data_IF_720054242295
#
_entry.id   IF_720054242295
#
_cell.length_a   1.000
_cell.length_b   1.000
_cell.length_c   1.000
_cell.angle_alpha   90.00
_cell.angle_beta   90.00
_cell.angle_gamma   90.00
#
_symmetry.space_group_name_H-M   'P 1'
#
loop_
_entity.id
_entity.type
_entity.pdbx_description
1 polymer ?
#
# COMPACT_ATOMS: atom_id res chain seq x y z
N UNK A 1 -13.64 10.23 7.51
CA UNK A 1 -13.20 11.10 6.31
C UNK A 1 -11.82 10.43 5.72
N UNK A 2 -10.87 10.23 6.11
CA UNK A 2 -9.59 9.88 5.36
C UNK A 2 -8.96 8.00 5.39
N UNK A 3 -9.44 7.77 6.87
CA UNK A 3 -9.68 6.51 6.90
C UNK A 3 -10.55 5.68 6.15
N UNK A 4 -12.13 6.17 6.06
CA UNK A 4 -12.76 5.50 5.07
C UNK A 4 -12.77 5.12 3.50
N UNK A 5 -12.00 6.33 3.09
CA UNK A 5 -11.29 5.91 1.80
C UNK A 5 -10.07 4.91 1.41
N UNK A 6 -9.59 4.96 2.37
CA UNK A 6 -8.42 3.99 2.18
C UNK A 6 -9.21 2.47 2.89
N UNK A 7 -9.97 2.24 3.62
CA UNK A 7 -10.78 1.01 3.74
C UNK A 7 -11.87 0.28 2.10
N UNK A 8 -12.26 1.40 2.05
CA UNK A 8 -12.93 1.53 0.63
C UNK A 8 -11.91 1.23 0.00
N UNK A 9 -10.62 1.45 -0.39
CA UNK A 9 -9.52 1.06 -1.84
C UNK A 9 -9.61 -0.48 -1.35
N UNK A 10 -9.34 -0.80 0.53
CA UNK A 10 -9.28 -1.82 0.35
C UNK A 10 -10.54 -2.78 0.38
N UNK A 11 -11.40 -2.84 0.42
CA UNK A 11 -12.59 -3.88 0.24
C UNK A 11 -12.90 -3.77 -1.49
N UNK A 12 -12.39 -2.81 -2.25
CA UNK A 12 -13.16 -2.64 -3.40
C UNK A 12 -11.81 -3.95 -4.02
N UNK A 13 -10.35 -3.30 -3.30
CA UNK A 13 -9.37 -4.97 -3.84
C UNK A 13 -9.92 -5.80 -3.39
N UNK A 14 -10.27 -6.37 -2.46
CA UNK A 14 -10.38 -7.54 -2.18
C UNK A 14 -11.85 -8.00 -2.81
N UNK A 15 -12.65 -7.50 -2.48
CA UNK A 15 -13.79 -8.02 -3.65
C UNK A 15 -14.14 -7.61 -4.99
N UNK A 16 -12.70 -7.87 -5.69
CA UNK A 16 -12.52 -7.82 -7.11
C UNK A 16 -11.76 -8.97 -7.47
N UNK A 17 -10.72 -9.09 -6.43
CA UNK A 17 -9.48 -10.32 -6.56
C UNK A 17 -9.78 -11.09 -5.55
N UNK A 18 -10.24 -12.89 -5.83
CA UNK A 18 -10.28 -14.22 -4.96
C UNK A 18 -9.18 -14.25 -4.57
N UNK A 19 -7.56 -13.96 -4.47
CA UNK A 19 -6.56 -14.26 -3.73
C UNK A 19 -6.12 -13.30 -2.73
N UNK A 20 -6.85 -12.30 -2.85
CA UNK A 20 -6.55 -11.11 -1.96
C UNK A 20 -7.01 -10.95 -0.83
N UNK A 21 -6.47 -10.79 0.45
CA UNK A 21 -6.66 -10.75 1.72
C UNK A 21 -6.45 -9.51 2.64
N UNK A 22 -6.71 -8.99 3.89
CA UNK A 22 -6.84 -8.69 4.63
C UNK A 22 -5.21 -9.03 5.22
N UNK A 23 -4.25 -8.56 5.95
CA UNK A 23 -3.01 -8.74 7.00
C UNK A 23 -2.05 -7.98 7.76
N UNK A 24 -1.54 -7.92 8.34
CA UNK A 24 -0.17 -7.37 8.74
C UNK A 24 1.15 -7.31 8.73
N UNK A 25 1.52 -6.06 8.66
CA UNK A 25 2.81 -6.29 8.37
C UNK A 25 3.61 -5.00 8.87
N UNK A 26 4.22 -5.35 9.77
CA UNK A 26 5.07 -4.32 10.32
C UNK A 26 4.46 -3.88 11.48
N UNK A 27 3.80 -4.63 11.93
CA UNK A 27 2.41 -4.02 12.78
C UNK A 27 1.03 -2.79 11.96
N UNK A 28 0.93 -2.79 10.86
CA UNK A 28 -0.09 -2.20 10.44
C UNK A 28 -0.89 -3.00 9.42
N UNK A 29 -1.66 -2.57 9.26
CA UNK A 29 -2.72 -3.28 8.33
C UNK A 29 -2.26 -3.22 6.81
N UNK A 30 -2.57 -4.53 6.29
CA UNK A 30 -2.16 -5.04 5.03
C UNK A 30 -2.97 -5.69 3.67
N UNK A 31 -2.80 -5.53 2.86
CA UNK A 31 -3.74 -6.18 1.73
C UNK A 31 -2.29 -7.19 1.00
N UNK A 32 -2.63 -8.45 1.46
CA UNK A 32 -1.93 -9.58 0.61
C UNK A 32 -2.34 -10.10 -0.71
N UNK A 33 -1.80 -10.95 -1.53
CA UNK A 33 -1.55 -11.76 -2.48
C UNK A 33 -1.19 -12.90 -2.46
N UNK A 34 -1.78 -13.81 -2.38
CA UNK A 34 -0.83 -15.60 -2.36
C UNK A 34 -0.22 -15.18 -1.01
N UNK A 35 -0.47 -14.74 0.31
CA UNK A 35 0.13 -14.71 0.99
C UNK A 35 1.05 -13.30 1.63
N UNK A 36 1.57 -13.05 0.23
CA UNK A 36 2.36 -11.88 -0.23
C UNK A 36 1.66 -10.43 -0.24
N UNK A 37 2.25 -9.28 1.00
CA UNK A 37 1.60 -8.14 1.27
C UNK A 37 2.32 -7.37 -0.02
N UNK A 38 1.25 -6.76 -0.82
CA UNK A 38 1.21 -5.69 -2.15
C UNK A 38 0.81 -4.34 -1.65
N UNK A 39 -0.26 -4.13 -0.88
CA UNK A 39 -0.31 -2.83 -0.49
C UNK A 39 -0.54 -2.41 0.69
N UNK A 40 -0.34 -1.53 1.65
CA UNK A 40 -0.68 -0.76 3.22
C UNK A 40 -0.94 0.05 3.42
N UNK A 41 -1.44 0.39 4.42
CA UNK A 41 -2.52 1.43 5.17
C UNK A 41 -0.80 2.18 6.55
N UNK A 42 -0.49 3.24 5.79
CA UNK A 42 0.63 3.92 6.45
C UNK A 42 -0.32 5.71 6.91
N UNK A 43 -0.30 5.94 7.79
CA UNK A 43 -0.25 7.33 8.44
C UNK A 43 -1.15 8.18 7.48
N UNK A 44 -2.36 7.69 7.10
CA UNK A 44 -3.54 7.96 6.13
C UNK A 44 -3.49 7.87 4.64
N UNK A 45 -1.86 7.08 4.60
CA UNK A 45 -1.76 6.88 3.33
C UNK A 45 -1.77 5.75 2.83
N UNK A 46 -2.16 5.20 0.89
CA UNK A 46 -2.14 4.14 0.80
C UNK A 46 -0.41 3.94 0.34
N UNK A 47 0.09 2.76 0.59
CA UNK A 47 1.59 2.30 0.28
C UNK A 47 1.14 1.07 -1.08
N UNK A 48 1.52 1.03 -1.95
CA UNK A 48 1.69 0.30 -3.12
C UNK A 48 3.11 -0.59 -3.10
N UNK A 49 3.24 -1.73 -3.68
CA UNK A 49 4.18 -2.12 -4.04
C UNK A 49 4.24 -2.10 -5.60
N UNK A 50 4.96 -1.35 -6.40
CA UNK A 50 5.02 -1.10 -7.49
C UNK A 50 6.55 -1.10 -8.07
N UNK A 51 6.44 -1.98 -9.61
CA UNK A 51 7.63 -2.27 -10.02
C UNK A 51 7.68 -1.32 -11.64
N UNK A 52 9.00 -1.13 -12.01
CA UNK A 52 9.16 -0.57 -13.77
C UNK A 52 8.14 0.58 -14.14
N UNK A 53 7.69 0.78 -14.81
CA UNK A 53 6.52 1.76 -15.44
C UNK A 53 5.87 2.23 -14.13
N UNK A 54 4.91 1.63 -13.44
CA UNK A 54 3.83 1.96 -12.91
C UNK A 54 4.62 2.32 -11.66
N UNK A 55 5.81 1.75 -11.13
CA UNK A 55 6.18 3.02 -9.71
C UNK A 55 6.67 3.84 -11.05
N UNK A 56 7.67 3.97 -12.02
CA UNK A 56 7.75 6.03 -12.36
C UNK A 56 6.51 6.43 -12.36
N UNK A 57 5.17 6.15 -13.05
CA UNK A 57 4.07 6.68 -12.92
C UNK A 57 3.42 7.24 -11.77
N UNK A 58 3.60 6.23 -10.16
CA UNK A 58 3.77 6.53 -9.36
C UNK A 58 4.45 7.87 -8.69
N UNK A 59 5.07 7.92 -8.60
CA UNK A 59 6.22 8.31 -8.23
C UNK A 59 6.26 10.16 -9.42
N UNK A 60 5.77 9.84 -10.21
CA UNK A 60 5.31 11.33 -11.06
C UNK A 60 3.94 12.01 -10.64
N UNK A 61 3.37 11.49 -9.94
CA UNK A 61 1.83 12.20 -8.69
C UNK A 61 2.22 12.91 -7.89
N UNK A 62 1.81 14.24 -7.70
CA UNK A 62 2.19 15.36 -6.78
C UNK A 62 2.05 14.49 -5.32
N UNK A 63 2.93 14.41 -4.92
CA UNK A 63 2.76 13.91 -2.78
C UNK A 63 3.12 12.92 -3.20
N UNK A 64 3.18 12.18 -4.02
CA UNK A 64 4.02 10.55 -3.87
C UNK A 64 5.28 10.81 -3.57
N UNK A 65 5.49 9.62 -2.43
CA UNK A 65 7.05 9.48 -1.82
C UNK A 65 7.12 8.02 -1.50
N UNK A 66 8.44 7.91 -1.71
CA UNK A 66 8.78 6.13 -1.21
C UNK A 66 8.00 6.16 0.12
N UNK A 67 8.22 4.65 0.41
CA UNK A 67 7.44 4.31 1.75
C UNK A 67 8.53 3.57 2.96
N UNK A 68 8.87 4.52 3.49
CA UNK A 68 9.85 4.22 5.10
C UNK A 68 8.43 3.67 6.28
N UNK A 69 8.34 2.79 6.63
CA UNK A 69 7.44 2.24 7.80
C UNK A 69 8.00 2.63 8.93
N UNK A 70 9.32 2.88 9.07
CA UNK A 70 10.53 3.09 10.35
C UNK A 70 10.52 4.57 10.70
N UNK A 71 9.98 5.48 9.90
CA UNK A 71 10.01 6.94 10.36
C UNK A 71 11.64 7.48 9.94
N UNK A 72 12.44 6.73 10.04
CA UNK A 72 13.68 6.65 10.54
C UNK A 72 14.35 7.01 9.08
N UNK A 73 14.34 7.86 7.82
CA UNK A 73 14.80 8.29 7.02
C UNK A 73 15.22 7.28 6.05
N UNK A 74 14.64 6.24 5.87
CA UNK A 74 15.39 4.55 5.61
C UNK A 74 14.24 3.91 4.60
N UNK A 75 13.61 4.56 3.89
CA UNK A 75 12.60 4.56 2.85
C UNK A 75 12.59 3.28 2.40
N UNK A 76 12.03 2.15 1.93
CA UNK A 76 11.62 0.79 1.67
C UNK A 76 12.48 1.26 -0.08
N UNK A 77 13.30 0.39 -0.74
CA UNK A 77 13.17 0.46 -2.33
C UNK A 77 12.60 -0.44 -2.70
N UNK A 78 11.79 -0.79 -3.63
CA UNK A 78 11.07 -1.71 -4.44
C UNK A 78 10.16 -2.77 -3.34
#
# INVERSE_FOLDING_TARGET
MELEKCEKVAKSIISKNKNTEMGKMFGKECIKVNGKAFAAFHLKHMVFKLEGKDHEKAMALKGSKLWDPSGKKRPMKE
#
